data_IF_148464074468
#
_entry.id   IF_148464074468
#
_cell.length_a   1.000
_cell.length_b   1.000
_cell.length_c   1.000
_cell.angle_alpha   90.00
_cell.angle_beta   90.00
_cell.angle_gamma   90.00
#
_symmetry.space_group_name_H-M   'P 1'
#
loop_
_entity.id
_entity.type
_entity.pdbx_description
1 polymer ?
#
# COMPACT_ATOMS: atom_id res chain seq x y z
N UNK A 1 -23.70 -15.83 -6.37
CA UNK A 1 -23.48 -16.00 -5.50
C UNK A 1 -24.07 -17.46 -4.96
N UNK A 2 -25.03 -17.84 -5.23
CA UNK A 2 -25.59 -18.99 -4.57
C UNK A 2 -25.44 -20.47 -4.13
N UNK A 3 -23.82 -20.91 -4.89
CA UNK A 3 -23.16 -21.63 -5.48
C UNK A 3 -21.87 -21.86 -4.43
N UNK A 4 -21.50 -20.50 -3.80
CA UNK A 4 -20.49 -19.86 -3.30
C UNK A 4 -20.38 -20.72 -1.73
N UNK A 5 -19.47 -21.46 -1.50
CA UNK A 5 -19.06 -22.42 -0.47
C UNK A 5 -18.12 -21.54 0.79
N UNK A 6 -17.58 -20.90 0.55
CA UNK A 6 -16.74 -20.25 1.65
C UNK A 6 -17.01 -18.71 1.82
N UNK A 7 -16.94 -18.07 3.14
CA UNK A 7 -16.96 -16.91 3.37
C UNK A 7 -15.56 -16.34 3.05
N UNK A 8 -15.90 -14.81 2.95
CA UNK A 8 -14.44 -14.46 2.79
C UNK A 8 -13.97 -13.91 4.39
N UNK A 9 -14.68 -13.88 5.27
CA UNK A 9 -14.64 -13.39 7.02
C UNK A 9 -14.14 -14.86 7.44
N UNK A 10 -13.90 -15.73 6.68
CA UNK A 10 -12.90 -17.25 7.19
C UNK A 10 -11.56 -17.26 7.37
N UNK A 11 -11.29 -16.58 6.16
CA UNK A 11 -9.44 -16.04 6.36
C UNK A 11 -9.49 -14.37 6.61
N UNK A 12 -8.08 -14.32 6.53
CA UNK A 12 -7.40 -13.47 6.59
C UNK A 12 -7.24 -12.76 6.00
N UNK A 13 -7.89 -11.28 5.42
CA UNK A 13 -7.72 -10.50 3.85
C UNK A 13 -7.07 -9.33 4.36
N UNK A 14 -5.55 -9.32 3.79
CA UNK A 14 -4.58 -8.32 3.81
C UNK A 14 -4.48 -7.69 2.41
N UNK A 15 -4.97 -6.53 2.90
CA UNK A 15 -4.99 -5.11 1.82
C UNK A 15 -3.91 -4.50 1.85
N UNK A 16 -2.73 -4.57 0.77
CA UNK A 16 -1.64 -3.54 0.96
C UNK A 16 -1.82 -2.41 -0.73
N UNK A 17 -1.41 -1.13 0.40
CA UNK A 17 -1.86 0.15 -0.52
C UNK A 17 0.03 0.54 -0.39
N UNK A 18 0.63 0.08 -1.43
CA UNK A 18 2.29 0.14 -1.99
C UNK A 18 2.14 1.24 -2.16
N UNK A 19 3.04 2.58 -1.71
CA UNK A 19 2.78 4.09 -2.07
C UNK A 19 3.61 4.26 -3.23
N UNK A 20 2.86 4.54 -4.40
CA UNK A 20 3.45 5.26 -5.72
C UNK A 20 4.06 3.55 -6.35
N UNK A 21 3.39 2.39 -5.86
CA UNK A 21 4.08 1.30 -6.47
C UNK A 21 3.93 1.66 -8.07
N UNK A 22 4.31 1.23 -8.70
CA UNK A 22 4.12 1.09 -10.62
C UNK A 22 5.65 0.70 -11.06
N UNK A 23 5.80 -0.67 -11.95
CA UNK A 23 6.21 -1.06 -12.70
C UNK A 23 7.81 0.01 -13.37
N UNK A 24 8.31 0.24 -13.06
CA UNK A 24 8.84 1.31 -14.15
C UNK A 24 9.53 0.73 -15.36
N UNK A 25 9.74 -0.40 -15.79
CA UNK A 25 10.38 -1.16 -16.99
C UNK A 25 9.11 -0.73 -17.99
N UNK A 26 7.65 -0.57 -18.05
CA UNK A 26 6.33 -0.08 -18.39
C UNK A 26 6.43 1.12 -19.22
N UNK A 27 7.25 2.37 -18.34
CA UNK A 27 7.26 3.75 -18.74
C UNK A 27 7.58 3.56 -19.71
N UNK A 28 7.00 4.26 -21.05
CA UNK A 28 7.32 4.46 -22.33
C UNK A 28 8.72 5.21 -22.83
N UNK A 29 9.49 4.99 -23.26
CA UNK A 29 10.88 5.93 -23.51
C UNK A 29 11.81 6.03 -22.49
N UNK A 30 11.55 4.84 -21.58
CA UNK A 30 11.99 4.83 -20.40
C UNK A 30 13.04 3.19 -20.66
N UNK A 31 14.94 3.35 -20.89
CA UNK A 31 15.10 2.15 -20.34
C UNK A 31 15.91 2.33 -19.05
N UNK A 32 16.12 1.43 -18.03
CA UNK A 32 16.30 0.64 -16.76
C UNK A 32 17.66 -0.65 -17.07
N UNK A 33 18.95 -0.17 -16.81
CA UNK A 33 19.74 -1.65 -16.82
C UNK A 33 19.62 -3.07 -16.66
N UNK A 34 18.17 -3.40 -15.52
CA UNK A 34 17.67 -4.32 -14.91
C UNK A 34 16.48 -4.37 -14.74
N UNK A 35 16.12 -5.27 -14.27
CA UNK A 35 14.01 -5.34 -13.23
C UNK A 35 14.95 -4.98 -11.96
N UNK A 36 13.49 -3.85 -11.77
CA UNK A 36 13.80 -3.51 -10.20
C UNK A 36 12.91 -4.17 -9.23
N UNK A 37 11.84 -5.27 -10.05
CA UNK A 37 10.97 -6.14 -9.31
C UNK A 37 10.53 -7.54 -9.75
N UNK A 38 11.64 -7.97 -9.98
CA UNK A 38 11.93 -9.24 -9.93
C UNK A 38 11.00 -10.42 -9.27
N UNK A 39 10.87 -10.67 -8.03
CA UNK A 39 9.93 -11.48 -7.29
C UNK A 39 8.51 -10.91 -7.82
N UNK A 40 7.88 -9.96 -7.73
CA UNK A 40 6.39 -9.13 -7.75
C UNK A 40 5.79 -9.87 -8.98
N UNK A 41 7.32 -9.64 -10.33
CA UNK A 41 7.12 -9.77 -11.64
C UNK A 41 6.46 -11.26 -11.96
N UNK A 42 7.59 -11.73 -11.22
CA UNK A 42 7.16 -13.89 -11.01
C UNK A 42 6.28 -13.97 -10.62
N UNK A 43 5.75 -13.61 -9.71
CA UNK A 43 4.53 -14.09 -8.62
C UNK A 43 3.56 -13.64 -9.45
N UNK A 44 3.47 -12.59 -10.08
CA UNK A 44 2.21 -12.04 -10.92
C UNK A 44 1.63 -12.95 -11.90
N UNK A 45 2.68 -13.75 -12.82
CA UNK A 45 2.48 -15.16 -13.83
C UNK A 45 1.52 -16.20 -13.01
N UNK A 46 1.69 -16.55 -11.64
CA UNK A 46 1.29 -17.87 -10.77
C UNK A 46 0.02 -16.89 -10.20
N UNK A 47 -0.37 -15.47 -9.93
CA UNK A 47 -1.41 -15.73 -9.37
C UNK A 47 -2.48 -14.36 -10.26
N UNK A 48 -3.50 -14.76 -9.57
CA UNK A 48 -4.81 -13.59 -10.14
C UNK A 48 -3.84 -11.74 -9.89
N UNK A 49 -3.72 -11.63 -11.59
CA UNK A 49 -2.91 -10.08 -11.38
C UNK A 49 -3.30 -9.29 -12.88
N UNK A 50 -3.28 -8.09 -12.70
CA UNK A 50 -3.38 -7.46 -14.06
C UNK A 50 -2.18 -5.79 -13.75
N UNK A 51 -3.21 -4.72 -14.07
CA UNK A 51 -2.58 -3.75 -14.23
C UNK A 51 -4.42 -3.08 -13.54
N UNK A 52 -4.13 -1.69 -12.40
CA UNK A 52 -5.04 -1.34 -12.03
C UNK A 52 -5.02 0.45 -12.82
N UNK A 53 -6.11 1.36 -12.47
CA UNK A 53 -6.29 2.23 -12.84
C UNK A 53 -6.56 3.30 -11.89
N UNK A 54 -5.51 4.27 -12.10
CA UNK A 54 -5.41 4.92 -10.74
C UNK A 54 -5.98 6.43 -11.35
N UNK A 55 -6.68 6.96 -10.38
CA UNK A 55 -7.61 8.23 -10.12
C UNK A 55 -6.65 9.51 -10.14
N UNK A 56 -5.36 9.06 -10.02
CA UNK A 56 -4.50 10.46 -10.36
C UNK A 56 -2.75 9.83 -10.43
N UNK A 57 -2.26 10.89 -11.09
CA UNK A 57 -0.82 10.90 -10.88
C UNK A 57 0.14 11.66 -9.69
N UNK A 58 0.86 11.02 -9.31
CA UNK A 58 1.87 11.74 -8.34
C UNK A 58 0.56 11.78 -6.87
N UNK A 59 -0.57 11.47 -6.79
CA UNK A 59 -1.08 11.65 -5.66
C UNK A 59 -2.22 11.27 -6.07
N UNK A 60 -3.36 11.08 -4.85
CA UNK A 60 -4.32 10.89 -4.58
C UNK A 60 -4.66 9.71 -3.79
N UNK A 61 -3.13 9.05 -3.08
CA UNK A 61 -3.30 7.33 -2.00
C UNK A 61 -4.44 7.25 -1.40
N UNK A 62 -5.06 8.56 -0.95
CA UNK A 62 -6.89 8.59 -0.13
C UNK A 62 -7.87 7.66 -0.94
N UNK A 63 -7.58 8.70 -2.46
CA UNK A 63 -9.27 8.52 -3.35
C UNK A 63 -8.48 6.98 -3.79
N UNK A 64 -7.79 6.29 -3.94
CA UNK A 64 -7.76 4.87 -4.15
C UNK A 64 -7.85 4.15 -3.11
N UNK A 65 -7.37 4.24 -1.80
CA UNK A 65 -7.64 3.57 -0.34
C UNK A 65 -9.91 3.87 -0.50
N UNK A 66 -9.64 4.74 -0.97
CA UNK A 66 -11.59 4.89 -0.62
C UNK A 66 -12.20 4.08 -1.42
N UNK A 67 -12.02 3.83 -2.79
CA UNK A 67 -12.33 2.67 -4.08
C UNK A 67 -11.96 1.52 -3.39
N UNK A 68 -11.08 1.21 -2.83
CA UNK A 68 -10.62 -0.15 -2.47
C UNK A 68 -11.65 -0.81 -1.27
N UNK A 69 -11.91 0.68 -0.50
CA UNK A 69 -12.43 -0.32 1.14
C UNK A 69 -14.14 0.30 0.75
N UNK A 70 -14.80 0.86 -0.17
CA UNK A 70 -16.07 1.18 -0.63
C UNK A 70 -16.34 0.41 -2.00
N UNK A 71 -15.81 0.04 -2.74
CA UNK A 71 -15.82 -0.34 -3.91
C UNK A 71 -16.60 1.14 -4.90
N UNK A 72 -17.04 1.80 -4.29
CA UNK A 72 -17.38 3.03 -5.16
C UNK A 72 -16.25 3.94 -6.01
N UNK A 73 -16.39 3.94 -7.26
CA UNK A 73 -15.35 4.45 -8.16
C UNK A 73 -15.40 5.86 -8.03
N UNK A 74 -14.29 6.73 -8.17
CA UNK A 74 -14.11 8.64 -8.24
C UNK A 74 -15.05 8.54 -9.83
N UNK A 75 -15.03 7.97 -10.54
CA UNK A 75 -15.64 8.11 -11.85
C UNK A 75 -17.58 8.91 -11.61
N UNK A 76 -17.76 7.71 -10.67
CA UNK A 76 -19.63 8.20 -10.09
C UNK A 76 -19.28 9.54 -9.54
N UNK A 77 -18.75 9.84 -9.02
CA UNK A 77 -18.58 11.64 -8.42
C UNK A 77 -18.64 12.46 -9.31
N UNK A 78 -19.33 13.82 -8.40
CA UNK A 78 -19.18 14.98 -9.30
C UNK A 78 -18.09 14.94 -8.92
N UNK A 79 -16.51 15.93 -10.63
CA UNK A 79 -15.64 16.33 -10.64
C UNK A 79 -14.82 17.08 -9.78
N UNK A 80 -15.94 17.88 -8.68
CA UNK A 80 -15.59 18.91 -7.62
C UNK A 80 -15.38 18.20 -6.23
N UNK A 81 -15.52 16.84 -6.20
CA UNK A 81 -15.48 15.84 -5.47
C UNK A 81 -13.38 15.56 -5.53
N UNK A 82 -12.78 16.76 -5.00
CA UNK A 82 -11.84 15.66 -5.63
C UNK A 82 -10.89 14.69 -3.94
N UNK A 83 -11.65 14.91 -3.03
CA UNK A 83 -11.12 13.74 -2.35
C UNK A 83 -12.74 13.61 -1.24
N UNK A 84 -13.20 12.17 -1.14
CA UNK A 84 -14.09 11.48 -0.72
C UNK A 84 -13.70 11.65 1.05
N UNK A 85 -12.43 11.74 1.19
CA UNK A 85 -11.78 11.33 2.55
C UNK A 85 -11.94 12.74 3.53
N UNK A 86 -11.87 13.73 2.66
CA UNK A 86 -12.16 14.80 3.24
C UNK A 86 -13.51 15.46 2.92
N UNK A 87 -14.17 15.49 2.15
CA UNK A 87 -15.35 16.28 1.30
C UNK A 87 -17.05 15.24 1.26
N UNK A 88 -16.65 14.07 2.14
CA UNK A 88 -17.46 12.78 2.13
C UNK A 88 -17.71 12.35 3.00
N UNK A 89 -17.12 11.70 3.83
CA UNK A 89 -16.71 10.55 5.03
C UNK A 89 -16.75 11.36 6.39
N UNK A 90 -16.07 12.71 6.17
CA UNK A 90 -16.30 13.41 7.74
C UNK A 90 -17.90 13.69 8.00
N UNK A 91 -18.38 14.09 6.81
CA UNK A 91 -19.73 14.40 6.99
C UNK A 91 -20.85 13.06 6.64
N UNK A 92 -20.52 11.82 6.12
CA UNK A 92 -21.52 10.85 6.14
C UNK A 92 -21.65 10.24 7.70
N UNK A 93 -22.95 9.97 7.78
CA UNK A 93 -23.35 9.06 9.02
C UNK A 93 -22.55 7.50 9.41
N UNK A 94 -22.82 7.19 8.41
CA UNK A 94 -22.21 5.99 8.10
C UNK A 94 -21.43 5.44 6.34
N UNK A 95 -20.65 5.00 6.66
CA UNK A 95 -19.95 4.27 5.26
C UNK A 95 -19.92 3.00 5.01
N UNK A 96 -20.31 2.56 3.98
CA UNK A 96 -20.22 0.85 3.50
C UNK A 96 -18.36 0.72 3.61
N UNK A 97 -17.72 -0.65 3.92
CA UNK A 97 -16.31 -0.38 3.76
C UNK A 97 -16.58 -1.99 3.81
N UNK A 98 -15.64 -2.55 3.18
CA UNK A 98 -15.11 -4.30 3.02
C UNK A 98 -14.80 -4.88 4.12
N UNK A 99 -14.00 -4.25 5.09
CA UNK A 99 -13.38 -4.27 6.55
C UNK A 99 -14.54 -4.30 7.44
N UNK A 100 -15.83 -3.95 6.89
CA UNK A 100 -16.96 -4.07 8.02
C UNK A 100 -17.67 -5.66 8.06
N UNK A 101 -16.95 -6.79 6.87
CA UNK A 101 -17.37 -7.90 7.31
C UNK A 101 -17.00 -8.68 8.57
N UNK A 102 -15.53 -7.90 8.52
CA UNK A 102 -14.89 -8.80 9.59
C UNK A 102 -15.78 -8.01 11.22
N UNK A 103 -16.41 -7.56 10.78
CA UNK A 103 -17.16 -6.57 12.20
C UNK A 103 -18.15 -7.53 12.61
N UNK A 104 -18.54 -8.67 11.55
CA UNK A 104 -19.55 -9.22 11.96
C UNK A 104 -19.45 -10.91 12.87
N UNK A 105 -17.82 -10.61 12.99
CA UNK A 105 -18.43 -12.26 13.52
C UNK A 105 -18.06 -12.10 14.90
N UNK A 106 -17.96 -13.06 15.71
CA UNK A 106 -17.77 -12.95 17.46
C UNK A 106 -16.32 -12.57 18.00
N UNK A 107 -15.66 -11.70 17.50
CA UNK A 107 -14.32 -10.90 18.17
C UNK A 107 -14.60 -9.20 18.48
N UNK A 108 -13.67 -9.06 19.25
CA UNK A 108 -13.70 -7.95 19.85
C UNK A 108 -12.36 -6.61 19.23
N UNK A 109 -11.56 -7.41 18.26
CA UNK A 109 -10.35 -6.58 17.83
C UNK A 109 -10.27 -7.54 16.38
N UNK A 110 -11.01 -6.53 15.09
CA UNK A 110 -10.84 -7.50 13.84
C UNK A 110 -10.59 -6.77 12.64
N UNK A 111 -10.90 -5.97 12.65
CA UNK A 111 -10.27 -4.74 11.44
C UNK A 111 -9.32 -4.08 11.91
N UNK A 112 -7.77 -3.92 11.26
CA UNK A 112 -6.58 -3.18 11.56
C UNK A 112 -5.72 -2.66 10.89
N UNK A 113 -6.06 -1.35 10.79
CA UNK A 113 -5.14 -0.63 10.27
C UNK A 113 -3.95 -0.38 9.75
N UNK A 114 -2.50 -0.39 9.34
CA UNK A 114 -1.51 0.48 9.82
C UNK A 114 -1.01 1.36 8.50
N UNK A 115 -0.21 2.79 9.16
CA UNK A 115 0.42 3.39 8.06
C UNK A 115 1.33 4.44 8.80
N UNK A 116 2.71 3.95 8.71
CA UNK A 116 3.70 4.55 9.09
C UNK A 116 4.18 6.11 8.67
N UNK A 117 3.02 7.14 9.13
CA UNK A 117 3.34 8.03 8.82
C UNK A 117 1.90 9.15 9.97
N UNK A 118 1.90 10.30 10.03
CA UNK A 118 1.22 10.76 10.67
C UNK A 118 -0.26 10.39 10.19
N UNK A 119 -1.13 10.40 11.44
CA UNK A 119 -2.63 9.75 11.02
C UNK A 119 -3.80 10.53 11.13
N UNK A 120 -3.01 11.90 10.89
CA UNK A 120 -4.40 12.90 10.60
C UNK A 120 -4.16 13.17 8.99
N UNK A 121 -2.81 12.83 8.19
CA UNK A 121 -2.98 12.92 7.11
C UNK A 121 -4.10 12.51 6.78
N UNK A 122 -4.75 12.97 5.55
CA UNK A 122 -5.97 12.66 4.64
C UNK A 122 -7.09 12.62 5.52
N UNK A 123 -6.83 12.62 7.00
CA UNK A 123 -8.08 12.68 7.51
C UNK A 123 -8.48 11.42 8.21
N UNK A 124 -7.26 10.15 8.00
CA UNK A 124 -7.28 9.06 8.06
C UNK A 124 -7.62 8.66 9.59
N UNK A 125 -7.05 9.36 10.37
CA UNK A 125 -7.60 9.14 12.24
C UNK A 125 -9.33 9.34 12.59
N UNK A 126 -9.78 10.40 11.72
CA UNK A 126 -11.29 10.01 11.71
C UNK A 126 -12.22 9.74 10.84
N UNK A 127 -11.47 8.58 9.38
CA UNK A 127 -12.57 8.35 8.32
C UNK A 127 -12.12 6.74 9.40
N UNK A 128 -11.30 6.62 9.65
CA UNK A 128 -10.74 5.32 10.17
C UNK A 128 -11.91 4.58 10.99
N UNK A 129 -12.02 5.59 11.91
CA UNK A 129 -13.19 5.44 13.24
C UNK A 129 -14.70 5.27 12.40
N UNK A 130 -14.66 6.08 11.85
CA UNK A 130 -15.88 5.81 10.36
C UNK A 130 -16.07 4.86 9.56
N UNK A 131 -15.10 3.86 9.47
CA UNK A 131 -15.08 2.88 8.43
C UNK A 131 -14.87 1.41 9.67
N UNK A 132 -14.99 1.84 11.17
CA UNK A 132 -14.99 0.87 12.07
C UNK A 132 -13.54 -0.13 12.27
N UNK A 133 -12.75 0.51 11.61
CA UNK A 133 -11.45 -0.22 11.91
C UNK A 133 -11.01 -0.21 13.93
N UNK A 134 -10.93 -1.35 14.57
CA UNK A 134 -10.74 -1.23 15.38
C UNK A 134 -9.30 -1.13 16.07
N UNK A 135 -8.23 -0.61 15.43
CA UNK A 135 -7.02 -0.36 15.23
C UNK A 135 -6.43 0.30 14.48
N UNK A 136 -5.53 1.02 14.91
CA UNK A 136 -4.98 1.86 13.82
C UNK A 136 -3.77 2.09 13.97
N UNK A 137 -3.02 1.84 13.33
CA UNK A 137 -1.50 1.80 14.22
C UNK A 137 -0.65 2.80 13.21
N UNK A 138 -0.04 4.02 13.74
CA UNK A 138 0.61 4.99 13.44
C UNK A 138 1.85 5.49 13.71
N UNK A 139 2.95 6.74 13.04
CA UNK A 139 3.83 7.18 13.95
C UNK A 139 3.17 7.77 15.23
N UNK A 140 2.06 8.18 15.45
CA UNK A 140 1.39 9.21 16.65
C UNK A 140 -0.10 8.20 17.04
N UNK A 141 -0.58 8.51 18.18
CA UNK A 141 -1.90 8.58 18.49
C UNK A 141 -1.91 7.60 19.35
N UNK A 142 -3.03 6.55 19.56
CA UNK A 142 -3.33 6.02 20.86
C UNK A 142 -2.60 4.62 20.44
N UNK A 143 -2.59 3.99 19.29
CA UNK A 143 -2.11 2.75 18.41
C UNK A 143 -1.16 3.40 17.90
N UNK A 144 0.12 2.75 18.72
CA UNK A 144 1.86 3.08 17.79
C UNK A 144 2.40 2.24 16.61
N UNK A 145 2.69 2.17 15.74
CA UNK A 145 3.40 1.33 14.79
C UNK A 145 4.81 0.73 15.84
N UNK A 146 5.29 -0.35 15.41
CA UNK A 146 6.01 -1.33 16.52
C UNK A 146 7.28 -1.14 15.75
N UNK A 147 7.48 -1.42 14.55
CA UNK A 147 8.73 -1.39 13.76
C UNK A 147 8.85 0.06 13.16
N UNK A 148 9.85 1.04 12.68
CA UNK A 148 10.04 2.66 12.18
C UNK A 148 11.68 2.53 11.08
N UNK A 149 12.15 1.36 10.76
CA UNK A 149 13.18 1.77 10.75
C UNK A 149 13.50 2.46 9.07
N UNK A 150 14.19 3.06 8.81
CA UNK A 150 14.05 3.42 7.42
C UNK A 150 15.42 2.92 6.40
N UNK A 151 15.49 3.32 5.26
CA UNK A 151 16.65 2.80 4.61
C UNK A 151 17.28 4.24 4.33
N UNK A 152 19.21 3.87 4.36
CA UNK A 152 19.85 4.56 4.48
C UNK A 152 19.49 6.37 4.91
N UNK A 153 19.21 7.20 3.88
CA UNK A 153 18.94 8.50 3.57
C UNK A 153 17.14 8.91 3.71
N UNK A 154 16.83 7.55 3.43
CA UNK A 154 15.04 8.12 3.27
C UNK A 154 14.85 8.70 4.55
N UNK A 155 14.08 9.58 4.24
CA UNK A 155 13.15 9.89 5.36
C UNK A 155 11.71 9.27 5.99
N UNK A 156 11.69 8.11 4.95
CA UNK A 156 10.42 7.01 5.37
C UNK A 156 10.75 5.52 5.68
N UNK A 157 9.73 5.27 6.68
CA UNK A 157 9.52 3.86 7.14
C UNK A 157 9.41 2.93 5.99
N UNK A 158 10.24 2.18 6.43
CA UNK A 158 10.37 1.09 5.06
C UNK A 158 9.44 -0.02 5.17
N UNK A 159 9.37 -0.28 4.04
CA UNK A 159 7.79 -1.08 3.64
C UNK A 159 8.07 -2.37 4.65
N UNK A 160 9.35 -2.92 4.76
CA UNK A 160 9.83 -4.07 5.62
C UNK A 160 9.57 -3.65 7.18
N UNK A 161 9.65 -2.45 7.62
CA UNK A 161 9.37 -2.13 8.89
C UNK A 161 7.74 -2.33 9.23
N UNK A 162 7.09 -1.81 8.14
CA UNK A 162 5.28 -1.45 8.22
C UNK A 162 4.77 -3.24 7.84
N UNK A 163 5.30 -4.01 7.30
CA UNK A 163 5.11 -5.60 7.03
C UNK A 163 5.53 -6.14 8.57
N UNK A 164 6.32 -5.93 9.08
CA UNK A 164 6.61 -6.56 10.38
C UNK A 164 5.93 -6.21 11.34
N UNK A 165 5.88 -5.24 11.41
CA UNK A 165 4.50 -4.71 12.47
C UNK A 165 3.30 -5.01 12.09
N UNK A 166 2.67 -5.55 11.07
CA UNK A 166 1.13 -5.79 10.75
C UNK A 166 1.44 -7.58 10.74
N UNK A 167 2.76 -8.19 10.37
CA UNK A 167 2.70 -9.47 10.74
C UNK A 167 2.95 -10.01 12.55
N UNK A 168 3.21 -9.00 13.18
CA UNK A 168 3.51 -9.25 14.70
C UNK A 168 1.93 -8.77 15.05
N UNK A 169 1.10 -8.51 14.47
CA UNK A 169 -0.64 -8.23 15.15
C UNK A 169 -1.05 -9.15 14.40
N UNK A 170 -0.80 -10.01 12.89
CA UNK A 170 -1.64 -10.94 12.59
C UNK A 170 -1.07 -12.38 13.51
N UNK A 171 -0.06 -12.46 13.76
CA UNK A 171 0.26 -13.79 14.38
C UNK A 171 0.11 -13.81 16.12
N UNK A 172 -0.31 -12.05 16.69
CA UNK A 172 -0.99 -12.40 18.08
C UNK A 172 -2.24 -13.14 18.44
N UNK A 173 -3.22 -13.19 16.84
CA UNK A 173 -4.32 -13.86 16.95
C UNK A 173 -4.63 -14.90 15.96
N UNK A 174 -5.00 -15.77 16.35
CA UNK A 174 -5.39 -17.20 15.32
C UNK A 174 -6.87 -16.64 14.62
N UNK A 175 -8.06 -15.87 14.90
CA UNK A 175 -8.72 -15.34 14.17
C UNK A 175 -8.59 -14.72 12.90
N UNK A 176 -9.43 -15.04 11.71
CA UNK A 176 -9.55 -14.26 10.63
C UNK A 176 -9.58 -12.70 10.88
N UNK A 177 -8.74 -12.09 10.25
CA UNK A 177 -8.63 -10.56 10.05
C UNK A 177 -8.56 -9.69 8.90
N UNK A 178 -9.49 -8.51 8.96
CA UNK A 178 -8.99 -7.75 7.64
C UNK A 178 -7.93 -6.42 8.42
N UNK A 179 -6.78 -6.83 7.71
CA UNK A 179 -5.56 -6.32 8.05
C UNK A 179 -5.50 -4.95 6.43
N UNK A 180 -5.23 -3.85 7.02
CA UNK A 180 -4.83 -3.20 5.99
C UNK A 180 -3.49 -2.31 6.22
N UNK A 181 -2.68 -2.02 4.89
CA UNK A 181 -1.32 -1.46 5.23
C UNK A 181 -1.36 -0.61 4.20
N UNK A 182 -0.93 1.04 4.19
CA UNK A 182 -0.83 1.98 3.72
C UNK A 182 0.32 2.48 3.66
N UNK A 183 1.84 1.52 3.07
CA UNK A 183 3.28 1.90 3.09
C UNK A 183 3.92 3.47 2.67
N UNK A 184 4.79 3.94 3.29
CA UNK A 184 4.68 5.35 3.06
C UNK A 184 6.21 5.11 2.01
N UNK A 185 7.39 4.02 2.02
CA UNK A 185 8.82 4.35 1.92
C UNK A 185 9.10 4.77 0.30
N UNK A 186 8.36 4.74 -0.83
CA UNK A 186 8.43 4.94 -1.82
C UNK A 186 7.64 6.70 -1.96
N UNK A 187 7.33 6.77 -1.07
CA UNK A 187 6.84 8.60 -1.33
C UNK A 187 7.57 9.77 -1.80
N UNK A 188 6.98 10.76 -2.53
CA UNK A 188 7.91 11.03 -3.03
C UNK A 188 8.03 12.69 -2.21
N UNK A 189 9.33 13.29 -2.37
CA UNK A 189 10.14 13.11 -3.77
C UNK A 189 11.43 12.19 -3.69
N UNK A 190 11.47 11.77 -5.31
CA UNK A 190 12.66 10.95 -4.97
C UNK A 190 14.31 11.62 -5.13
N UNK A 191 14.72 11.36 -4.07
CA UNK A 191 16.41 11.89 -3.62
C UNK A 191 17.25 11.34 -3.53
N UNK A 192 18.99 11.33 -4.39
CA UNK A 192 20.19 10.06 -3.41
C UNK A 192 20.21 9.61 -2.28
N UNK A 193 19.22 8.67 -1.94
CA UNK A 193 18.95 8.22 -0.29
C UNK A 193 19.51 6.77 -0.08
N UNK A 194 19.65 6.16 -1.03
CA UNK A 194 20.06 4.69 -1.10
C UNK A 194 21.70 4.48 -1.38
N UNK A 195 22.22 3.78 -0.71
CA UNK A 195 23.82 3.40 -0.47
C UNK A 195 23.66 2.54 -1.61
N UNK A 196 24.69 2.41 -2.45
CA UNK A 196 25.22 1.61 -3.19
C UNK A 196 23.88 1.53 -4.36
N UNK A 197 23.17 2.19 -4.97
CA UNK A 197 22.01 2.29 -5.97
C UNK A 197 22.75 2.18 -7.13
N UNK A 198 22.47 0.79 -8.09
CA UNK A 198 22.95 0.33 -8.71
C UNK A 198 22.08 0.10 -10.15
N UNK A 199 20.98 1.00 -9.83
CA UNK A 199 20.16 1.42 -11.16
C UNK A 199 21.20 2.31 -11.88
N UNK A 200 20.79 2.11 -13.01
CA UNK A 200 20.84 3.27 -14.30
C UNK A 200 19.75 3.37 -14.98
N UNK A 201 19.22 4.52 -15.33
CA UNK A 201 17.97 4.80 -15.90
C UNK A 201 18.91 5.60 -17.67
N UNK A 202 18.67 5.63 -18.71
CA UNK A 202 18.59 5.86 -20.02
C UNK A 202 17.42 5.80 -20.96
N UNK A 203 17.67 6.69 -21.89
CA UNK A 203 16.26 7.29 -22.88
C UNK A 203 16.59 5.48 -23.86
N UNK A 204 15.34 5.63 -23.79
CA UNK A 204 15.45 4.15 -25.29
C UNK A 204 15.27 5.44 -26.72
N UNK A 205 15.85 4.44 -27.44
CA UNK A 205 16.16 5.05 -28.94
C UNK A 205 15.22 5.36 -29.56
N UNK A 206 15.71 7.03 -29.61
CA UNK A 206 14.29 7.79 -30.19
C UNK A 206 13.60 8.97 -29.14
N UNK A 207 13.95 7.98 -28.12
CA UNK A 207 13.36 9.22 -26.93
C UNK A 207 13.90 10.49 -26.32
N UNK A 208 13.25 11.44 -25.69
CA UNK A 208 14.08 12.82 -25.28
C UNK A 208 15.11 12.12 -24.21
N UNK A 209 16.48 13.45 -24.44
CA UNK A 209 17.32 12.96 -23.37
C UNK A 209 16.65 12.68 -21.54
N UNK A 210 17.45 12.28 -20.79
CA UNK A 210 16.95 12.76 -19.19
C UNK A 210 17.72 13.80 -18.80
N UNK A 211 16.83 14.51 -18.04
CA UNK A 211 17.66 15.22 -17.41
C UNK A 211 18.04 14.92 -15.84
N UNK A 212 19.78 15.23 -15.19
CA UNK A 212 20.44 14.72 -14.24
C UNK A 212 19.28 14.65 -12.99
N UNK A 213 18.25 15.43 -12.85
CA UNK A 213 17.63 15.27 -12.00
C UNK A 213 16.34 14.07 -11.74
N UNK A 214 15.79 13.96 -13.21
CA UNK A 214 14.84 13.36 -13.49
C UNK A 214 15.71 12.04 -13.35
N UNK A 215 17.20 11.47 -14.10
CA UNK A 215 17.86 10.18 -13.88
C UNK A 215 18.08 9.83 -12.54
N UNK A 216 18.08 10.66 -11.35
CA UNK A 216 18.72 10.61 -10.16
C UNK A 216 17.27 9.93 -9.86
N UNK A 217 16.06 10.90 -9.95
CA UNK A 217 14.67 10.64 -9.18
C UNK A 217 14.18 8.97 -9.52
N UNK A 218 14.56 8.81 -10.85
CA UNK A 218 14.16 7.24 -11.88
C UNK A 218 14.92 6.42 -10.94
N UNK A 219 16.41 6.94 -10.75
CA UNK A 219 17.35 5.52 -10.43
C UNK A 219 16.76 5.22 -9.18
N UNK A 220 16.82 6.02 -8.18
CA UNK A 220 16.25 6.13 -6.80
C UNK A 220 14.84 5.57 -6.53
N UNK A 221 13.71 5.50 -7.79
CA UNK A 221 12.66 5.16 -7.19
C UNK A 221 12.74 3.61 -7.66
N UNK A 222 13.69 3.23 -8.62
CA UNK A 222 14.27 2.05 -9.03
C UNK A 222 13.98 1.18 -8.34
N UNK A 223 15.29 1.82 -7.31
CA UNK A 223 15.98 1.47 -6.13
C UNK A 223 14.91 0.93 -4.80
N UNK A 224 14.52 2.13 -4.38
CA UNK A 224 12.75 2.22 -3.53
C UNK A 224 12.13 1.12 -4.06
N UNK A 225 11.88 0.68 -5.10
CA UNK A 225 10.75 -0.29 -5.29
C UNK A 225 11.51 -1.77 -5.98
N UNK A 226 12.23 -1.72 -5.39
CA UNK A 226 13.34 -3.40 -5.25
C UNK A 226 13.59 -3.38 -4.10
N UNK A 227 13.57 -2.33 -2.97
CA UNK A 227 13.30 -2.66 -1.57
C UNK A 227 12.19 -3.30 -1.21
N UNK A 228 11.06 -2.68 -2.07
CA UNK A 228 9.68 -2.96 -1.90
C UNK A 228 9.73 -4.39 -2.32
N UNK A 229 10.40 -4.86 -3.46
CA UNK A 229 10.30 -6.43 -3.61
C UNK A 229 10.63 -7.34 -2.85
N UNK A 230 11.98 -7.36 -2.62
CA UNK A 230 12.96 -7.90 -1.37
C UNK A 230 11.46 -7.85 -0.08
N UNK A 231 10.80 -6.98 0.27
CA UNK A 231 10.04 -6.84 1.57
C UNK A 231 8.79 -7.63 1.29
N UNK A 232 8.46 -7.42 0.34
CA UNK A 232 7.26 -8.49 -0.01
C UNK A 232 7.67 -9.51 -0.04
N UNK A 233 8.61 -9.97 -0.85
CA UNK A 233 8.87 -11.02 -0.98
C UNK A 233 9.22 -12.25 0.83
N UNK A 234 10.12 -11.44 1.44
CA UNK A 234 9.88 -11.84 3.21
C UNK A 234 8.88 -11.96 3.82
N UNK A 235 7.96 -11.11 3.47
CA UNK A 235 6.49 -11.00 4.20
C UNK A 235 5.51 -11.82 3.70
N UNK A 236 5.66 -12.26 2.26
CA UNK A 236 4.52 -13.41 2.05
C UNK A 236 5.29 -14.99 2.17
N UNK A 237 6.70 -14.98 1.97
CA UNK A 237 7.44 -16.25 3.05
C UNK A 237 7.13 -16.63 4.46
N UNK A 238 6.83 -15.10 5.07
CA UNK A 238 6.46 -15.42 6.66
C UNK A 238 4.83 -15.79 6.80
N UNK A 239 4.02 -15.10 5.88
CA UNK A 239 2.69 -15.52 6.20
C UNK A 239 2.54 -16.97 5.81
N UNK A 240 3.38 -17.70 4.46
CA UNK A 240 3.06 -18.97 3.93
C UNK A 240 3.22 -19.76 5.47
N UNK A 241 4.23 -19.67 6.36
CA UNK A 241 4.55 -19.89 7.71
C UNK A 241 3.44 -20.41 8.57
N UNK A 242 2.67 -19.44 8.42
CA UNK A 242 1.16 -19.76 9.49
C UNK A 242 0.23 -20.55 8.95
N UNK A 243 -0.03 -21.44 10.08
CA UNK A 243 -0.98 -21.94 10.23
C UNK A 243 -2.25 -21.58 9.82
N UNK A 244 -2.54 -20.96 9.33
CA UNK A 244 -3.85 -19.73 9.46
C UNK A 244 -4.51 -19.46 7.47
N UNK A 245 -5.41 -19.51 7.01
CA UNK A 245 -5.81 -19.01 5.81
C UNK A 245 -6.26 -17.16 5.77
#
# INVERSE_FOLDING_TARGET
>A
NRSRTTNMNDNTFILILSESFSDPTRVPGLKLNKNPIPFISNLKKHTDSGLMLSSGYGGGTANLEYMSLTGLSMANFDPSMTSPYQQLVPNAQWSPTINQYWDDSRNSIKSIAFHPYEPSMYLRATNYKKFGFSKFYALQGPDVIAHRDVIDKSPYVSDASAYKSALEKIKEHKQPRFVQIVTMQNHMPYRDWYANNEFEASPKDGAADLGDDEKTSIETYAKGVQHTDEATQAFLKSLDKLNKP
#
